data_IF_943314485648
#
_entry.id   IF_943314485648
#
_cell.length_a   1.000
_cell.length_b   1.000
_cell.length_c   1.000
_cell.angle_alpha   90.00
_cell.angle_beta   90.00
_cell.angle_gamma   90.00
#
_symmetry.space_group_name_H-M   'P 1'
#
loop_
_entity.id
_entity.type
_entity.pdbx_description
1 polymer ?
#
# COMPACT_ATOMS: atom_id res chain seq x y z
N UNK A 1 -34.53 -10.74 11.17
CA UNK A 1 -34.21 -10.73 12.48
C UNK A 1 -32.58 -10.05 12.18
N UNK A 2 -32.40 -8.42 12.16
CA UNK A 2 -31.26 -8.22 12.31
C UNK A 2 -30.16 -8.28 13.31
N UNK A 3 -29.17 -9.09 12.86
CA UNK A 3 -28.06 -9.53 14.11
C UNK A 3 -27.72 -8.21 15.18
N UNK A 4 -28.04 -8.25 16.29
CA UNK A 4 -27.39 -6.96 16.89
C UNK A 4 -25.91 -6.83 16.64
N UNK A 5 -25.71 -5.46 16.85
CA UNK A 5 -24.08 -4.93 16.49
C UNK A 5 -23.78 -4.62 14.80
N UNK A 6 -24.90 -4.63 13.76
CA UNK A 6 -24.63 -4.95 12.60
C UNK A 6 -25.28 -2.96 11.97
N UNK A 7 -25.71 -2.33 13.24
CA UNK A 7 -26.69 -1.17 12.72
C UNK A 7 -26.12 -0.49 14.01
N UNK A 8 -25.98 1.05 13.57
CA UNK A 8 -25.45 2.11 14.43
C UNK A 8 -26.23 2.48 15.59
N UNK A 9 -27.88 2.04 15.50
CA UNK A 9 -28.97 2.04 16.77
C UNK A 9 -28.39 1.02 17.75
N UNK A 10 -28.29 -0.27 17.77
CA UNK A 10 -27.64 -1.23 18.46
C UNK A 10 -26.43 -1.04 19.04
N UNK A 11 -25.22 -0.47 18.23
CA UNK A 11 -24.02 -0.19 18.57
C UNK A 11 -23.65 0.78 19.69
N UNK A 12 -24.66 1.54 19.79
CA UNK A 12 -24.83 2.96 21.05
C UNK A 12 -25.45 1.66 22.02
N UNK A 13 -26.20 1.41 21.86
CA UNK A 13 -26.59 0.30 23.08
C UNK A 13 -25.46 -0.77 24.08
N UNK A 14 -24.20 -0.91 22.98
CA UNK A 14 -23.08 -1.77 23.65
C UNK A 14 -22.06 -0.96 23.19
N UNK A 15 -21.61 0.20 23.93
CA UNK A 15 -20.38 0.40 23.68
C UNK A 15 -19.03 -0.47 24.42
N UNK A 16 -19.16 -1.33 24.93
CA UNK A 16 -17.76 -2.34 25.21
C UNK A 16 -17.50 -2.81 23.73
N UNK A 17 -18.30 -2.81 22.28
CA UNK A 17 -18.17 -2.97 20.91
C UNK A 17 -16.94 -2.53 20.06
N UNK A 18 -17.29 -1.06 20.48
CA UNK A 18 -16.49 0.44 19.98
C UNK A 18 -14.82 -0.08 19.88
N UNK A 19 -14.19 -0.97 20.76
CA UNK A 19 -12.90 -0.66 20.82
C UNK A 19 -12.56 -1.88 19.87
N UNK A 20 -13.28 -3.31 19.66
CA UNK A 20 -13.22 -4.19 18.59
C UNK A 20 -13.13 -4.09 17.25
N UNK A 21 -14.64 -2.50 17.32
CA UNK A 21 -14.60 -2.42 15.87
C UNK A 21 -13.69 -1.45 15.54
N UNK A 22 -12.86 -0.92 16.24
CA UNK A 22 -11.85 -0.17 16.09
C UNK A 22 -10.44 -0.75 15.90
N UNK A 23 -10.39 -1.57 16.47
CA UNK A 23 -9.48 -2.70 16.35
C UNK A 23 -8.96 -3.82 14.85
N UNK A 24 -10.58 -3.76 14.25
CA UNK A 24 -10.45 -4.56 13.42
C UNK A 24 -10.78 -3.55 11.75
N UNK A 25 -11.05 -2.70 12.23
CA UNK A 25 -11.25 -1.50 11.25
C UNK A 25 -9.98 -0.67 10.96
N UNK A 26 -9.09 -0.78 12.15
CA UNK A 26 -7.24 -0.17 12.09
C UNK A 26 -6.69 -1.65 11.17
N UNK A 27 -7.47 -2.97 11.69
CA UNK A 27 -6.53 -4.16 10.85
C UNK A 27 -6.91 -4.35 9.29
N UNK A 28 -8.18 -3.84 9.36
CA UNK A 28 -8.57 -4.15 7.46
C UNK A 28 -8.44 -2.39 6.80
N UNK A 29 -8.35 -1.69 6.99
CA UNK A 29 -7.11 -0.38 6.51
C UNK A 29 -6.05 -0.35 6.12
N UNK A 30 -5.39 -1.32 7.15
CA UNK A 30 -4.04 -1.44 7.04
C UNK A 30 -3.24 -2.09 6.17
N UNK A 31 -4.21 -3.31 6.05
CA UNK A 31 -4.71 -4.66 4.74
C UNK A 31 -4.55 -3.61 3.54
N UNK A 32 -5.66 -2.97 3.32
CA UNK A 32 -6.55 -2.42 2.19
C UNK A 32 -4.78 -1.57 1.81
N UNK A 33 -4.47 -0.68 2.45
CA UNK A 33 -3.40 0.29 2.25
C UNK A 33 -2.22 -0.70 1.86
N UNK A 34 -1.65 -1.94 2.49
CA UNK A 34 -0.54 -2.70 1.95
C UNK A 34 -0.75 -2.48 0.74
N UNK A 35 -1.69 -3.35 0.56
CA UNK A 35 -2.40 -4.41 -0.89
C UNK A 35 -2.19 -3.38 -1.78
N UNK A 36 -2.76 -2.09 -1.76
CA UNK A 36 -2.94 -0.69 -2.44
C UNK A 36 -1.58 -0.34 -3.27
N UNK A 37 -0.56 -0.21 -2.25
CA UNK A 37 0.49 0.12 -1.90
C UNK A 37 1.76 -0.83 -2.71
N UNK A 38 1.28 -1.90 -2.48
CA UNK A 38 2.37 -2.91 -3.72
C UNK A 38 1.63 -2.83 -4.85
N UNK A 39 0.51 -2.94 -5.30
CA UNK A 39 -0.49 -2.69 -6.56
C UNK A 39 0.45 -1.58 -7.18
N UNK A 40 0.51 -0.65 -6.84
CA UNK A 40 0.82 0.78 -7.35
C UNK A 40 2.55 1.11 -7.23
N UNK A 41 2.76 0.22 -6.50
CA UNK A 41 4.76 1.07 -6.07
C UNK A 41 5.47 -0.49 -5.95
N UNK A 42 5.19 -1.55 -6.81
CA UNK A 42 6.03 -2.83 -6.87
C UNK A 42 6.64 -2.62 -8.00
N UNK A 43 7.93 -2.44 -8.53
CA UNK A 43 8.30 -2.69 -9.63
C UNK A 43 7.75 -4.30 -10.58
N UNK A 44 7.29 -4.96 -10.15
CA UNK A 44 7.12 -5.79 -10.82
C UNK A 44 5.76 -6.32 -11.62
N UNK A 45 4.65 -5.07 -10.65
CA UNK A 45 3.72 -4.65 -11.54
C UNK A 45 3.64 -3.40 -12.65
N UNK A 46 2.73 -3.46 -13.34
CA UNK A 46 2.88 -2.45 -14.44
C UNK A 46 1.39 -2.38 -14.80
N UNK A 47 0.84 -1.24 -14.86
CA UNK A 47 -0.57 -0.73 -14.86
C UNK A 47 -0.62 -0.57 -16.77
N UNK A 48 0.71 0.01 -16.74
CA UNK A 48 0.33 1.01 -18.18
C UNK A 48 0.99 0.13 -18.87
N UNK A 49 0.66 -0.83 -19.99
CA UNK A 49 1.37 -1.97 -20.67
C UNK A 49 1.57 -1.03 -22.41
N UNK A 50 0.94 0.15 -22.60
CA UNK A 50 0.97 0.67 -24.46
C UNK A 50 1.69 2.17 -24.22
N UNK A 51 1.98 2.98 -23.34
CA UNK A 51 2.58 4.47 -23.13
C UNK A 51 3.93 3.73 -22.35
N UNK A 52 4.34 2.74 -21.24
CA UNK A 52 5.50 2.48 -21.33
C UNK A 52 6.32 1.13 -21.60
N UNK A 53 7.15 1.19 -22.61
CA UNK A 53 7.93 0.26 -23.37
C UNK A 53 8.60 -0.53 -22.68
N UNK A 54 9.08 0.42 -21.49
CA UNK A 54 10.33 -0.48 -20.71
C UNK A 54 9.52 -0.14 -19.42
N UNK A 55 8.93 -0.66 -18.55
CA UNK A 55 8.48 -0.38 -17.45
C UNK A 55 9.07 -1.09 -16.09
N UNK A 56 10.26 -1.96 -16.44
CA UNK A 56 11.76 -2.09 -15.40
C UNK A 56 12.20 -1.28 -14.97
N UNK A 57 12.41 0.14 -16.17
CA UNK A 57 13.17 0.90 -15.68
C UNK A 57 13.08 2.13 -14.86
N UNK A 58 10.86 2.56 -14.60
CA UNK A 58 11.04 3.17 -14.15
C UNK A 58 11.01 3.25 -12.44
N UNK A 59 11.62 2.01 -11.97
CA UNK A 59 12.16 2.07 -10.51
C UNK A 59 13.35 1.82 -10.27
N UNK A 60 14.28 2.10 -11.34
CA UNK A 60 15.85 1.98 -11.72
C UNK A 60 16.16 3.00 -10.67
N UNK A 61 15.76 4.05 -10.25
CA UNK A 61 16.78 5.09 -8.93
C UNK A 61 15.34 5.56 -8.11
N UNK A 62 14.43 4.39 -7.54
CA UNK A 62 13.47 4.77 -6.79
C UNK A 62 13.45 3.96 -5.48
N UNK A 63 13.09 4.56 -4.74
CA UNK A 63 13.02 3.62 -3.59
C UNK A 63 11.57 2.54 -3.49
N UNK A 64 12.01 1.48 -3.83
CA UNK A 64 10.84 0.44 -3.42
C UNK A 64 10.23 0.32 -2.06
N UNK A 65 11.25 0.24 -0.87
CA UNK A 65 10.98 0.08 0.20
C UNK A 65 10.19 0.95 1.15
N UNK A 66 9.26 1.07 2.03
CA UNK A 66 8.36 1.44 2.70
C UNK A 66 8.98 2.86 3.57
N UNK A 67 10.35 2.30 4.26
CA UNK A 67 10.89 3.01 4.81
C UNK A 67 12.44 2.07 4.89
N UNK A 68 12.79 3.08 4.99
CA UNK A 68 14.32 2.99 5.14
C UNK A 68 15.06 3.82 5.71
N UNK A 69 15.65 3.84 7.60
CA UNK A 69 16.42 4.68 8.38
C UNK A 69 17.52 5.20 7.87
N UNK A 70 18.62 4.09 7.45
CA UNK A 70 19.59 3.85 7.17
C UNK A 70 20.21 4.67 5.89
N UNK A 71 19.62 4.24 4.78
CA UNK A 71 19.88 4.19 2.92
C UNK A 71 19.27 5.30 2.40
N UNK A 72 19.58 6.38 2.09
CA UNK A 72 19.45 7.41 1.68
C UNK A 72 19.54 6.71 -0.03
N UNK A 73 18.19 6.61 -0.84
CA UNK A 73 18.16 6.07 -2.17
C UNK A 73 18.28 7.50 -3.09
N UNK A 74 17.93 8.25 -2.48
CA UNK A 74 18.10 9.93 -3.69
C UNK A 74 19.46 9.40 -4.00
N UNK A 75 20.50 9.37 -3.39
CA UNK A 75 21.58 9.27 -3.82
C UNK A 75 22.12 8.16 -4.27
N UNK A 76 21.45 7.27 -4.90
CA UNK A 76 22.34 6.12 -5.24
C UNK A 76 21.61 5.87 -6.91
N UNK A 77 22.29 5.71 -7.48
CA UNK A 77 22.09 5.43 -8.72
C UNK A 77 22.20 4.20 -8.76
N UNK A 78 21.17 3.25 -9.97
CA UNK A 78 21.29 1.88 -10.26
C UNK A 78 22.82 1.25 -10.79
N UNK A 79 23.40 0.28 -10.74
CA UNK A 79 24.68 0.03 -10.88
C UNK A 79 24.11 -0.30 -12.73
N UNK A 80 23.18 -0.77 -13.01
CA UNK A 80 22.50 -1.12 -13.98
C UNK A 80 23.21 -0.30 -15.32
N UNK A 81 23.35 -0.34 -16.54
CA UNK A 81 23.62 0.42 -17.63
C UNK A 81 22.70 1.05 -18.37
N UNK A 82 22.28 2.42 -18.76
CA UNK A 82 21.66 2.98 -19.42
C UNK A 82 21.82 2.80 -20.43
N UNK A 83 20.41 2.33 -21.01
CA UNK A 83 20.47 1.76 -22.60
C UNK A 83 19.97 3.10 -23.65
N UNK A 84 19.59 3.84 -22.49
CA UNK A 84 19.13 5.17 -23.36
C UNK A 84 20.13 6.57 -23.50
N UNK A 85 21.12 6.30 -24.05
CA UNK A 85 21.99 8.03 -23.82
C UNK A 85 21.47 9.03 -25.00
#
# INVERSE_FOLDING_TARGET
>A
MVMQGMTFSTLKKHPALLPLYACVGLGLSGAIFYVLRNATRNPDVSWNKSSNPEPWQEYSNKQYKFYSPVRDYSTIESPAPKYNE
#
